data_IF_146373090108
#
_entry.id   IF_146373090108
#
_cell.length_a   1.000
_cell.length_b   1.000
_cell.length_c   1.000
_cell.angle_alpha   90.00
_cell.angle_beta   90.00
_cell.angle_gamma   90.00
#
_symmetry.space_group_name_H-M   'P 1'
#
loop_
_entity.id
_entity.type
_entity.pdbx_description
1 polymer ?
#
# COMPACT_ATOMS: atom_id res chain seq x y z
N UNK A 1 -2.55 -20.60 -13.96
CA UNK A 1 -2.11 -20.48 -12.87
C UNK A 1 -2.79 -20.15 -11.59
N UNK A 2 -2.46 -21.34 -10.84
CA UNK A 2 -3.21 -21.05 -9.46
C UNK A 2 -2.47 -19.79 -8.30
N UNK A 3 -3.14 -19.53 -8.05
CA UNK A 3 -2.44 -17.90 -7.14
C UNK A 3 -1.76 -19.00 -5.65
N UNK A 4 -0.83 -18.45 -5.21
CA UNK A 4 0.12 -18.92 -3.88
C UNK A 4 -0.62 -18.62 -3.04
N UNK A 5 -1.26 -19.87 -2.30
CA UNK A 5 -2.11 -19.62 -1.04
C UNK A 5 -1.57 -19.10 0.20
N UNK A 6 -0.19 -18.36 -0.02
CA UNK A 6 0.55 -17.71 1.21
C UNK A 6 0.16 -16.58 1.12
N UNK A 7 0.69 -16.36 -0.61
CA UNK A 7 0.71 -14.94 -1.08
C UNK A 7 -1.02 -13.76 -0.84
N UNK A 8 -2.13 -15.43 -0.89
CA UNK A 8 -3.51 -14.89 -0.79
C UNK A 8 -4.01 -14.04 0.33
N UNK A 9 -3.46 -13.74 2.10
CA UNK A 9 -3.47 -12.52 2.37
C UNK A 9 -3.23 -11.48 2.15
N UNK A 10 -2.09 -11.09 1.65
CA UNK A 10 -1.33 -9.41 1.21
C UNK A 10 -2.39 -9.34 0.27
N UNK A 11 -2.61 -10.29 -1.28
CA UNK A 11 -3.52 -9.82 -1.93
C UNK A 11 -4.79 -9.49 -1.79
N UNK A 12 -5.12 -10.04 -0.75
CA UNK A 12 -6.85 -9.76 0.09
C UNK A 12 -6.69 -8.08 0.49
N UNK A 13 -5.86 -8.39 1.22
CA UNK A 13 -5.62 -6.63 1.73
C UNK A 13 -5.61 -5.38 0.96
N UNK A 14 -4.34 -5.85 0.16
CA UNK A 14 -4.31 -5.11 -1.14
C UNK A 14 -5.66 -4.64 -2.02
N UNK A 15 -6.51 -5.59 -1.82
CA UNK A 15 -7.53 -5.61 -2.84
C UNK A 15 -8.58 -4.59 -2.01
N UNK A 16 -8.60 -4.71 -0.39
CA UNK A 16 -9.51 -3.88 0.16
C UNK A 16 -9.10 -2.54 0.55
N UNK A 17 -7.91 -2.34 0.54
CA UNK A 17 -6.90 -0.97 1.10
C UNK A 17 -7.47 -0.36 -0.56
N UNK A 18 -7.44 -0.81 -1.96
CA UNK A 18 -7.70 -0.07 -3.07
C UNK A 18 -9.07 0.24 -3.07
N UNK A 19 -9.89 -1.02 -2.59
CA UNK A 19 -11.32 -0.10 -2.50
C UNK A 19 -11.70 0.91 -1.96
N UNK A 20 -10.96 0.82 -0.62
CA UNK A 20 -11.28 1.99 0.06
C UNK A 20 -10.82 3.20 -0.72
N UNK A 21 -9.05 3.65 -0.93
CA UNK A 21 -8.87 4.58 -1.39
C UNK A 21 -9.26 4.80 -3.07
N UNK A 22 -9.84 4.32 -3.77
CA UNK A 22 -11.01 4.02 -5.01
C UNK A 22 -12.17 4.88 -4.62
N UNK A 23 -13.04 4.52 -3.12
CA UNK A 23 -14.13 5.07 -2.55
C UNK A 23 -13.76 6.75 -2.32
N UNK A 24 -12.83 6.65 -1.53
CA UNK A 24 -12.07 8.21 -0.73
C UNK A 24 -11.73 8.67 -1.68
N UNK A 25 -10.90 8.47 -3.60
CA UNK A 25 -10.85 9.38 -4.32
C UNK A 25 -11.99 9.78 -4.86
N UNK A 26 -13.19 8.73 -5.47
CA UNK A 26 -14.51 9.42 -5.54
C UNK A 26 -14.80 10.06 -4.67
N UNK A 27 -14.94 10.36 -3.85
CA UNK A 27 -15.70 10.99 -3.21
C UNK A 27 -14.81 12.73 -2.57
N UNK A 28 -13.65 12.74 -2.94
CA UNK A 28 -12.98 13.80 -3.14
C UNK A 28 -13.21 14.55 -4.50
N UNK A 29 -13.00 13.85 -5.69
CA UNK A 29 -13.14 14.12 -7.07
C UNK A 29 -14.73 14.56 -6.66
N UNK A 30 -15.44 14.33 -6.25
CA UNK A 30 -16.72 14.34 -6.64
C UNK A 30 -16.90 15.90 -6.16
N UNK A 31 -16.27 16.74 -5.42
CA UNK A 31 -16.30 17.85 -4.67
C UNK A 31 -16.72 17.52 -3.29
N UNK A 32 -17.16 16.62 -2.73
CA UNK A 32 -17.34 16.14 -1.50
C UNK A 32 -16.27 16.10 -0.49
N UNK A 33 -15.31 16.61 -0.66
CA UNK A 33 -14.27 16.83 0.31
C UNK A 33 -14.74 17.52 1.41
N UNK A 34 -15.53 17.15 2.07
CA UNK A 34 -16.18 17.37 3.49
C UNK A 34 -14.97 16.96 4.33
N UNK A 35 -15.61 17.50 5.59
CA UNK A 35 -14.67 17.35 6.84
C UNK A 35 -14.45 15.78 7.36
N UNK A 36 -15.84 15.00 7.09
CA UNK A 36 -16.07 13.68 6.86
C UNK A 36 -15.22 12.99 5.78
N UNK A 37 -14.99 13.37 4.73
CA UNK A 37 -14.24 12.43 3.81
C UNK A 37 -12.30 12.77 4.32
N UNK A 38 -12.02 13.52 4.56
CA UNK A 38 -10.67 14.03 5.20
C UNK A 38 -10.30 13.13 6.14
N UNK A 39 -12.10 13.45 7.65
CA UNK A 39 -11.46 12.24 8.66
C UNK A 39 -11.74 10.68 8.31
N UNK A 40 -11.57 10.52 7.00
CA UNK A 40 -11.96 9.26 6.63
C UNK A 40 -10.94 8.26 6.17
N UNK A 41 -9.80 9.86 5.41
CA UNK A 41 -8.83 9.69 5.01
C UNK A 41 -7.50 9.16 6.09
N UNK A 42 -7.71 10.06 6.85
CA UNK A 42 -6.85 9.93 8.09
C UNK A 42 -7.23 8.89 8.71
N UNK A 43 -8.30 8.23 9.34
CA UNK A 43 -9.17 7.07 9.85
C UNK A 43 -8.37 6.00 8.62
N UNK A 44 -8.19 5.74 7.60
CA UNK A 44 -7.72 4.79 6.46
C UNK A 44 -6.26 4.63 6.88
N UNK A 45 -5.67 5.73 7.12
CA UNK A 45 -3.78 5.68 7.36
C UNK A 45 -3.87 4.63 8.16
N UNK A 46 -4.56 5.72 9.58
CA UNK A 46 -3.79 5.11 11.33
C UNK A 46 -4.49 3.53 11.23
N UNK A 47 -5.97 3.15 10.93
CA UNK A 47 -6.24 1.96 11.41
C UNK A 47 -6.22 0.66 10.32
N UNK A 48 -6.07 1.05 9.12
CA UNK A 48 -5.60 -0.10 7.98
C UNK A 48 -3.83 0.18 7.21
N UNK A 49 -3.85 1.17 6.19
CA UNK A 49 -2.31 1.50 5.82
C UNK A 49 -0.90 1.46 7.02
N UNK A 50 -1.38 1.86 7.95
CA UNK A 50 0.07 2.44 8.65
C UNK A 50 0.49 0.39 8.88
N UNK A 51 -0.89 -0.52 9.58
CA UNK A 51 -0.45 -1.90 9.75
C UNK A 51 -0.07 -2.57 8.86
N UNK A 52 -0.55 -2.34 7.66
CA UNK A 52 -0.37 -2.62 6.16
C UNK A 52 1.23 -2.68 6.10
N UNK A 53 1.44 -1.45 5.97
CA UNK A 53 2.86 -1.64 5.71
C UNK A 53 4.03 -2.03 6.41
N UNK A 54 3.51 -1.55 7.76
CA UNK A 54 4.41 -1.99 8.89
C UNK A 54 4.34 -3.83 8.88
N UNK A 55 3.74 -4.05 8.86
CA UNK A 55 2.93 -6.00 8.76
C UNK A 55 4.58 -6.46 7.30
N UNK A 56 4.21 -5.74 6.16
CA UNK A 56 5.28 -5.95 5.27
C UNK A 56 6.75 -6.23 5.64
N UNK A 57 7.20 -4.62 6.28
CA UNK A 57 8.31 -4.53 6.57
C UNK A 57 9.08 -5.11 7.80
N UNK A 58 8.29 -6.16 8.48
CA UNK A 58 8.08 -7.07 9.19
C UNK A 58 8.94 -7.94 8.89
N UNK A 59 8.07 -8.77 8.11
CA UNK A 59 7.95 -10.13 7.35
C UNK A 59 8.30 -10.60 5.86
N UNK A 60 7.62 -9.64 4.93
CA UNK A 60 7.65 -9.23 3.70
C UNK A 60 9.33 -8.87 3.17
N UNK A 61 9.36 -7.72 3.13
CA UNK A 61 10.42 -7.09 2.63
C UNK A 61 11.65 -7.86 3.30
N UNK A 62 11.67 -8.08 4.43
CA UNK A 62 13.01 -9.26 5.13
C UNK A 62 13.15 -10.78 4.48
N UNK A 63 12.40 -11.38 4.18
CA UNK A 63 12.11 -12.05 3.39
C UNK A 63 12.44 -12.61 1.76
N UNK A 64 11.86 -11.33 1.29
CA UNK A 64 12.22 -10.67 0.48
C UNK A 64 13.87 -10.22 -0.48
N UNK A 65 14.55 -9.62 0.81
CA UNK A 65 15.89 -9.57 0.82
C UNK A 65 16.96 -11.00 0.78
N UNK A 66 15.96 -11.36 2.04
CA UNK A 66 16.73 -13.62 2.19
C UNK A 66 16.88 -14.03 0.62
N UNK A 67 15.86 -13.92 -0.23
CA UNK A 67 15.79 -14.66 -1.31
C UNK A 67 16.32 -13.60 -2.47
N UNK A 68 17.18 -12.73 -2.42
CA UNK A 68 17.75 -11.92 -3.38
C UNK A 68 17.08 -10.95 -4.46
N UNK A 69 15.57 -10.98 -4.12
CA UNK A 69 14.57 -10.54 -4.76
C UNK A 69 15.07 -8.77 -5.40
N UNK A 70 15.22 -8.45 -6.48
CA UNK A 70 15.87 -7.55 -6.99
C UNK A 70 16.12 -6.49 -6.05
N UNK A 71 16.83 -6.03 -6.22
CA UNK A 71 17.44 -4.80 -5.61
C UNK A 71 16.58 -3.45 -5.43
N UNK A 72 16.46 -3.36 -6.59
CA UNK A 72 15.76 -1.83 -7.01
C UNK A 72 14.21 -2.12 -6.73
N UNK A 73 13.68 -3.37 -6.58
CA UNK A 73 12.32 -3.17 -5.90
C UNK A 73 12.01 -3.02 -4.59
N UNK A 74 12.85 -3.65 -3.69
CA UNK A 74 13.02 -3.91 -2.54
C UNK A 74 13.53 -1.95 -1.79
N UNK A 75 14.12 -1.44 -2.91
CA UNK A 75 14.65 -0.18 -2.28
C UNK A 75 13.14 0.81 -2.92
N UNK A 76 12.72 0.73 -4.27
CA UNK A 76 11.53 1.05 -4.39
C UNK A 76 10.17 0.89 -3.47
N UNK A 77 10.16 -0.26 -2.75
CA UNK A 77 8.70 -0.45 -1.94
C UNK A 77 9.40 0.51 -0.32
N UNK A 78 10.62 0.45 0.22
CA UNK A 78 11.32 0.95 1.42
C UNK A 78 10.76 2.66 0.79
N UNK A 79 11.12 3.39 -0.42
CA UNK A 79 11.24 4.87 -0.62
C UNK A 79 9.49 4.31 -1.04
N UNK A 80 8.90 4.31 -1.13
CA UNK A 80 7.21 4.47 -1.40
C UNK A 80 7.10 4.37 0.07
N UNK A 81 7.52 3.80 0.84
CA UNK A 81 6.55 3.65 2.25
C UNK A 81 6.81 4.61 2.88
N UNK A 82 8.04 5.39 2.86
CA UNK A 82 8.62 6.43 3.70
C UNK A 82 8.36 7.88 3.05
N UNK A 83 7.94 7.61 1.81
CA UNK A 83 7.14 8.96 1.19
C UNK A 83 5.87 9.09 1.41
N UNK A 84 4.99 8.05 1.55
CA UNK A 84 3.50 7.75 2.11
C UNK A 84 3.35 8.25 3.67
N UNK A 85 4.11 7.90 4.36
CA UNK A 85 4.80 8.43 5.98
C UNK A 85 4.58 9.39 6.32
N UNK A 86 5.41 10.42 5.15
CA UNK A 86 5.90 11.82 5.40
C UNK A 86 5.12 12.74 5.35
N UNK A 87 4.12 11.89 3.54
CA UNK A 87 2.80 12.78 3.40
C UNK A 87 1.52 12.26 4.79
N UNK A 88 1.27 11.37 5.12
CA UNK A 88 0.86 11.00 6.14
C UNK A 88 0.56 11.75 7.79
N UNK A 89 1.91 12.31 7.80
CA UNK A 89 2.15 12.85 9.00
C UNK A 89 1.47 14.85 8.90
N UNK A 90 1.25 14.72 7.31
CA UNK A 90 0.77 16.74 6.95
C UNK A 90 -0.36 16.40 7.30
N UNK A 91 -1.39 15.33 7.25
CA UNK A 91 -2.73 14.95 7.06
C UNK A 91 -3.67 15.78 8.21
N UNK A 92 -3.26 15.85 9.48
CA UNK A 92 -3.81 15.74 10.60
C UNK A 92 -3.71 17.73 10.54
N UNK A 93 -2.34 18.15 10.45
CA UNK A 93 -2.00 19.56 10.43
C UNK A 93 -2.56 20.66 9.10
N UNK A 94 -3.13 19.84 7.45
CA UNK A 94 -3.29 20.24 6.66
C UNK A 94 -4.23 21.79 6.85
N UNK A 95 -4.05 22.57 7.06
CA UNK A 95 -4.75 24.08 6.51
C UNK A 95 -4.71 24.03 5.34
N UNK A 96 -4.08 23.28 4.00
CA UNK A 96 -3.67 23.51 2.81
C UNK A 96 -4.80 23.01 1.83
N UNK A 97 -5.94 23.16 2.00
CA UNK A 97 -6.54 22.67 1.36
C UNK A 97 -7.18 21.01 1.08
N UNK A 98 -7.76 20.60 -0.08
CA UNK A 98 -8.00 19.35 -0.46
C UNK A 98 -7.14 18.86 -1.01
N UNK A 99 -5.88 19.30 -1.64
CA UNK A 99 -4.72 18.82 -2.18
C UNK A 99 -3.87 18.05 -1.77
N UNK A 100 -3.66 17.86 -0.37
CA UNK A 100 -3.13 17.07 0.21
C UNK A 100 -3.76 15.53 0.77
N UNK A 101 -4.97 15.62 0.82
CA UNK A 101 -5.30 14.26 0.67
C UNK A 101 -5.68 13.23 -0.38
N UNK A 102 -6.11 14.55 -1.65
CA UNK A 102 -5.45 13.94 -2.90
C UNK A 102 -4.86 12.71 -3.57
N UNK A 103 -3.81 14.13 -3.09
CA UNK A 103 -2.60 13.49 -3.48
C UNK A 103 -2.23 12.24 -2.52
N UNK A 104 -2.69 12.70 -1.37
CA UNK A 104 -1.92 10.97 -0.58
C UNK A 104 -2.74 9.79 -0.98
N UNK A 105 -4.28 10.01 -1.41
CA UNK A 105 -4.96 8.88 -1.27
C UNK A 105 -4.80 8.13 -2.88
N UNK A 106 -4.22 9.54 -3.84
CA UNK A 106 -3.68 9.09 -5.05
C UNK A 106 -2.28 7.69 -4.86
N UNK A 107 -1.37 7.99 -4.21
CA UNK A 107 -0.02 7.97 -3.81
C UNK A 107 -0.41 6.74 -3.56
N UNK A 108 -1.04 5.97 -2.33
CA UNK A 108 -0.78 5.40 -1.65
C UNK A 108 -1.65 3.87 -3.12
N UNK A 109 -2.95 4.82 -3.53
CA UNK A 109 -3.33 3.90 -5.13
C UNK A 109 -2.28 3.45 -5.73
N UNK A 110 -1.80 3.86 -6.33
CA UNK A 110 -0.81 3.70 -7.57
C UNK A 110 0.29 2.50 -6.78
N UNK A 111 0.51 2.75 -5.47
CA UNK A 111 1.65 2.05 -4.48
C UNK A 111 1.08 0.54 -4.14
N UNK A 112 -0.39 0.40 -4.08
CA UNK A 112 -1.08 -0.70 -4.48
C UNK A 112 -1.26 -1.22 -5.04
N UNK A 113 -1.78 -0.44 -6.43
CA UNK A 113 -1.42 -1.16 -7.73
C UNK A 113 0.39 -1.97 -8.26
N UNK A 114 0.89 -0.95 -8.26
CA UNK A 114 2.64 -1.60 -8.29
C UNK A 114 2.98 -2.69 -7.53
N UNK A 115 2.04 -3.27 -6.27
CA UNK A 115 2.58 -4.03 -5.29
C UNK A 115 2.08 -5.29 -6.21
N UNK A 116 0.99 -4.95 -6.53
CA UNK A 116 -0.36 -6.24 -6.75
C UNK A 116 0.32 -6.74 -8.44
N UNK A 117 0.50 -5.53 -8.92
CA UNK A 117 0.80 -5.80 -10.66
C UNK A 117 2.49 -5.66 -11.13
N UNK A 118 3.14 -5.64 -9.93
CA UNK A 118 4.46 -5.93 -10.28
C UNK A 118 5.16 -6.85 -9.52
N UNK A 119 5.13 -6.69 -7.84
CA UNK A 119 5.35 -7.00 -6.98
C UNK A 119 5.26 -8.31 -6.57
N UNK A 120 3.98 -8.54 -6.34
CA UNK A 120 3.33 -10.07 -6.27
C UNK A 120 3.73 -10.76 -7.86
N UNK A 121 3.32 -9.98 -8.78
CA UNK A 121 3.74 -10.89 -10.22
C UNK A 121 5.23 -11.17 -9.98
N UNK A 122 5.94 -10.39 -9.77
CA UNK A 122 7.35 -10.73 -9.34
C UNK A 122 7.71 -12.29 -8.67
N UNK A 123 7.21 -11.83 -7.23
CA UNK A 123 7.41 -12.90 -6.46
C UNK A 123 7.16 -14.49 -7.08
N UNK A 124 5.80 -14.49 -7.48
CA UNK A 124 5.14 -15.52 -8.22
C UNK A 124 6.20 -16.62 -9.14
N UNK A 125 6.71 -15.68 -9.92
CA UNK A 125 7.80 -15.86 -11.34
C UNK A 125 9.26 -16.35 -10.49
N UNK A 126 9.61 -15.51 -9.39
CA UNK A 126 11.10 -15.35 -8.93
C UNK A 126 11.56 -16.33 -8.00
N UNK A 127 10.50 -16.53 -7.00
CA UNK A 127 10.44 -17.25 -5.44
C UNK A 127 10.02 -18.68 -5.99
N UNK A 128 10.67 -19.80 -5.58
CA UNK A 128 9.62 -21.04 -6.21
C UNK A 128 8.64 -21.41 -4.87
N UNK A 129 7.77 -22.40 -5.17
CA UNK A 129 6.83 -22.20 -4.34
C UNK A 129 7.15 -22.71 -3.02
N UNK A 130 8.16 -23.58 -2.88
CA UNK A 130 8.41 -24.33 -1.79
C UNK A 130 9.14 -23.40 -0.82
N UNK A 131 9.65 -21.97 -1.16
CA UNK A 131 10.83 -20.92 -0.44
C UNK A 131 9.22 -19.80 -0.20
N UNK A 132 7.97 -19.63 -1.11
CA UNK A 132 7.13 -19.30 -0.51
C UNK A 132 6.71 -19.85 0.55
N UNK A 133 5.89 -20.78 0.90
CA UNK A 133 5.74 -21.57 2.02
C UNK A 133 6.16 -21.38 3.27
N UNK A 134 7.57 -20.49 3.35
CA UNK A 134 8.20 -20.24 4.81
C UNK A 134 7.97 -18.60 5.08
N UNK A 135 7.15 -17.57 4.43
CA UNK A 135 6.58 -16.64 4.69
C UNK A 135 5.55 -16.92 5.22
#
# INVERSE_FOLDING_TARGET
>A
MEQNAVLQPFLNHLASDRQICTQLLGNIMAGKSSKTTKQAVVNFWINNLQKHMEAEEKTLIPFLVQHHFGLQYTNLLHREHNTIRVLAERLPAAQEGDYIYEAFVKLVHEHLLFEDKVIFTRIEETIPARELAQL
#
